data_IF_055371539701
#
_entry.id   IF_055371539701
#
_cell.length_a   1.000
_cell.length_b   1.000
_cell.length_c   1.000
_cell.angle_alpha   90.00
_cell.angle_beta   90.00
_cell.angle_gamma   90.00
#
_symmetry.space_group_name_H-M   'P 1'
#
loop_
_entity.id
_entity.type
_entity.pdbx_description
1 polymer ?
#
# COMPACT_ATOMS: atom_id res chain seq x y z
N UNK A 1 8.84 -9.23 16.30
CA UNK A 1 8.20 -7.98 14.91
C UNK A 1 7.47 -8.92 14.39
N UNK A 2 6.16 -8.45 14.39
CA UNK A 2 5.04 -9.43 13.82
C UNK A 2 5.20 -9.44 12.67
N UNK A 3 5.63 -10.26 12.11
CA UNK A 3 5.17 -10.90 10.74
C UNK A 3 3.73 -10.90 10.28
N UNK A 4 3.81 -10.59 8.70
CA UNK A 4 1.95 -10.52 8.43
C UNK A 4 1.66 -12.35 8.89
N UNK A 5 0.12 -12.08 8.88
CA UNK A 5 -0.41 -13.35 9.00
C UNK A 5 -1.11 -14.07 7.87
N UNK A 6 0.23 -14.98 7.49
CA UNK A 6 -0.07 -15.36 5.94
C UNK A 6 0.67 -17.03 6.06
N UNK A 7 -0.44 -17.55 5.20
CA UNK A 7 0.44 -19.09 5.24
C UNK A 7 2.05 -19.07 3.73
N UNK A 8 2.26 -17.70 3.57
CA UNK A 8 3.51 -17.66 3.09
C UNK A 8 4.63 -18.01 3.70
N UNK A 9 6.13 -17.66 3.10
CA UNK A 9 6.79 -17.74 3.78
C UNK A 9 7.80 -16.67 3.77
N UNK A 10 9.00 -16.20 4.79
CA UNK A 10 9.83 -15.20 4.40
C UNK A 10 10.75 -15.69 3.50
N UNK A 11 11.25 -14.58 2.39
CA UNK A 11 12.07 -15.04 1.69
C UNK A 11 13.21 -13.58 1.38
N UNK A 12 14.35 -14.09 1.03
CA UNK A 12 15.42 -13.08 0.82
C UNK A 12 15.85 -12.60 -0.45
N UNK A 13 14.55 -13.26 -1.80
CA UNK A 13 14.98 -12.21 -2.70
C UNK A 13 13.57 -12.26 -3.78
N UNK A 14 13.43 -11.12 -4.28
CA UNK A 14 11.92 -10.54 -4.78
C UNK A 14 11.29 -11.89 -5.86
N UNK A 15 12.84 -12.17 -6.59
CA UNK A 15 12.41 -12.68 -7.76
C UNK A 15 11.66 -14.70 -7.15
N UNK A 16 12.19 -14.70 -6.53
CA UNK A 16 11.61 -16.45 -5.71
C UNK A 16 10.57 -16.56 -4.77
N UNK A 17 10.16 -15.32 -4.90
CA UNK A 17 8.24 -15.01 -3.53
C UNK A 17 7.27 -15.74 -4.79
N UNK A 18 6.40 -16.50 -4.07
CA UNK A 18 5.42 -17.02 -4.64
C UNK A 18 4.36 -16.18 -3.84
N UNK A 19 3.24 -15.93 -4.58
CA UNK A 19 1.92 -15.61 -3.87
C UNK A 19 1.75 -15.80 -2.65
N UNK A 20 1.89 -14.75 -1.59
CA UNK A 20 1.48 -14.86 -0.38
C UNK A 20 2.67 -15.10 0.55
N UNK A 21 4.25 -15.16 -0.38
CA UNK A 21 5.34 -15.16 0.72
C UNK A 21 5.56 -13.26 0.98
N UNK A 22 6.75 -13.42 1.80
CA UNK A 22 6.52 -12.02 2.14
C UNK A 22 8.21 -11.79 2.70
N UNK A 23 8.38 -10.48 2.39
CA UNK A 23 10.53 -10.12 2.56
C UNK A 23 9.88 -8.70 3.00
N UNK A 24 10.83 -8.83 3.73
CA UNK A 24 11.01 -7.51 5.37
C UNK A 24 11.22 -6.37 4.38
N UNK A 25 11.15 -5.33 4.61
CA UNK A 25 11.87 -4.17 4.23
C UNK A 25 12.36 -2.86 5.11
N UNK A 26 12.90 -2.16 4.51
CA UNK A 26 13.43 -1.16 6.04
C UNK A 26 13.03 0.10 5.03
N UNK A 27 12.86 1.11 5.45
CA UNK A 27 12.39 2.58 4.72
C UNK A 27 12.82 3.65 5.76
N UNK A 28 13.48 4.51 5.49
CA UNK A 28 14.61 5.43 5.11
C UNK A 28 13.46 7.10 4.75
N UNK A 29 13.61 7.93 5.78
CA UNK A 29 12.64 9.27 5.46
C UNK A 29 14.06 10.19 5.62
N UNK A 30 14.79 11.12 4.60
CA UNK A 30 15.42 12.09 5.36
C UNK A 30 15.08 13.20 4.00
N UNK A 31 15.94 14.35 4.44
CA UNK A 31 15.59 15.42 3.97
C UNK A 31 15.89 15.97 2.62
N UNK A 32 16.58 14.91 1.68
CA UNK A 32 17.01 14.72 0.15
C UNK A 32 16.09 13.74 -0.42
N UNK A 33 15.51 12.02 0.50
CA UNK A 33 14.71 11.26 0.01
C UNK A 33 13.56 10.80 0.62
N UNK A 34 12.30 11.49 0.15
CA UNK A 34 10.79 11.58 0.73
C UNK A 34 10.95 9.54 1.38
N UNK A 35 11.21 8.91 0.64
CA UNK A 35 11.02 7.36 0.79
C UNK A 35 12.59 6.94 0.42
N UNK A 36 13.56 5.87 1.31
CA UNK A 36 14.34 5.19 0.80
C UNK A 36 14.06 3.76 0.85
N UNK A 37 13.54 3.01 0.20
CA UNK A 37 13.64 1.20 0.30
C UNK A 37 14.86 0.80 0.13
N UNK A 38 15.42 -0.43 0.99
CA UNK A 38 16.04 -1.35 1.47
C UNK A 38 15.46 -2.53 1.65
N UNK A 39 15.64 -3.70 0.64
CA UNK A 39 14.72 -4.91 0.94
C UNK A 39 15.79 -6.14 0.87
N UNK A 40 15.38 -7.12 1.28
CA UNK A 40 16.45 -8.65 0.76
C UNK A 40 17.43 -8.45 1.71
N UNK A 41 17.92 -9.53 1.72
CA UNK A 41 19.66 -9.82 1.98
C UNK A 41 20.40 -9.25 0.99
N UNK A 42 21.25 -7.90 1.19
CA UNK A 42 22.17 -7.30 0.32
C UNK A 42 22.96 -8.08 0.01
N UNK A 43 23.35 -9.00 -1.26
CA UNK A 43 24.06 -9.98 -2.09
C UNK A 43 25.33 -9.43 -1.30
N UNK A 44 26.10 -8.33 -0.92
CA UNK A 44 27.42 -8.27 -0.73
C UNK A 44 27.63 -8.23 1.14
N UNK A 45 26.58 -7.92 2.11
CA UNK A 45 26.78 -8.18 3.75
C UNK A 45 26.24 -9.13 3.96
N UNK A 46 25.67 -10.17 3.62
CA UNK A 46 24.96 -11.24 4.33
C UNK A 46 23.67 -11.01 5.13
N UNK A 47 22.81 -12.01 5.21
CA UNK A 47 21.46 -11.76 6.20
C UNK A 47 21.66 -11.23 7.45
N UNK A 48 21.32 -10.64 8.20
CA UNK A 48 21.42 -10.68 9.21
C UNK A 48 21.54 -9.28 10.39
N UNK A 49 22.23 -8.43 9.93
CA UNK A 49 22.48 -7.34 10.69
C UNK A 49 21.62 -6.13 10.56
N UNK A 50 21.25 -5.64 9.57
CA UNK A 50 20.69 -4.30 9.39
C UNK A 50 18.78 -4.02 9.94
N UNK A 51 18.10 -4.96 9.71
CA UNK A 51 16.42 -5.03 9.86
C UNK A 51 16.99 -5.31 11.83
N UNK A 52 17.60 -5.79 12.32
CA UNK A 52 17.85 -6.08 13.69
C UNK A 52 17.81 -5.06 15.21
N UNK A 53 18.24 -4.19 14.12
CA UNK A 53 18.03 -2.58 15.47
C UNK A 53 17.04 -1.45 14.67
N UNK A 54 16.20 -1.63 13.58
CA UNK A 54 15.08 -0.78 13.56
C UNK A 54 13.79 -1.52 13.53
N UNK A 55 13.21 -0.07 14.61
CA UNK A 55 11.78 -0.22 14.77
C UNK A 55 10.73 -0.79 13.96
N UNK A 56 9.77 -1.79 14.05
CA UNK A 56 8.52 -1.59 13.60
C UNK A 56 7.61 -0.54 13.27
N UNK A 57 7.01 -0.35 11.76
CA UNK A 57 6.51 0.59 11.50
C UNK A 57 5.18 0.41 12.58
N UNK A 58 4.70 1.45 13.06
CA UNK A 58 3.56 1.25 13.78
C UNK A 58 2.26 1.37 13.12
N UNK A 59 1.72 0.23 13.33
CA UNK A 59 -0.05 -0.51 12.70
C UNK A 59 -0.96 -0.39 14.02
N UNK A 60 -0.86 0.32 14.75
CA UNK A 60 -1.51 0.33 16.48
C UNK A 60 -3.31 1.03 15.91
N UNK A 61 -2.55 2.40 14.82
CA UNK A 61 -3.57 3.27 14.75
C UNK A 61 -3.28 4.58 15.14
N UNK A 62 -1.67 4.72 15.47
CA UNK A 62 -1.29 5.55 16.37
C UNK A 62 -1.05 6.35 14.78
N UNK A 63 -0.18 7.80 14.73
CA UNK A 63 0.28 8.46 13.48
C UNK A 63 1.30 8.06 12.93
N UNK A 64 1.50 8.03 12.18
CA UNK A 64 3.02 7.69 11.47
C UNK A 64 3.74 8.85 10.78
N UNK A 65 4.39 9.52 11.77
CA UNK A 65 4.99 11.01 11.16
C UNK A 65 5.98 10.88 10.10
N UNK A 66 7.10 9.96 10.49
CA UNK A 66 7.71 9.86 9.65
C UNK A 66 8.16 8.03 8.97
N UNK A 67 8.44 7.58 7.85
CA UNK A 67 8.92 6.47 7.73
C UNK A 67 9.80 5.80 7.80
N UNK A 68 10.48 5.53 9.10
CA UNK A 68 11.75 5.36 9.36
C UNK A 68 11.08 3.62 10.12
N UNK A 69 11.40 2.41 9.39
CA UNK A 69 11.61 1.64 10.44
C UNK A 69 11.42 0.11 9.28
N UNK A 70 10.60 -1.08 9.76
CA UNK A 70 10.68 -1.98 9.19
C UNK A 70 9.27 -2.30 8.90
N UNK A 71 9.13 -2.33 7.79
CA UNK A 71 7.30 -3.26 7.14
C UNK A 71 7.51 -4.04 6.20
N UNK A 72 6.72 -4.79 6.18
CA UNK A 72 6.98 -6.47 4.88
C UNK A 72 6.09 -6.01 3.51
N UNK A 73 7.11 -6.63 2.64
CA UNK A 73 5.96 -6.37 0.83
C UNK A 73 5.42 -8.24 0.82
N UNK A 74 4.02 -8.48 0.39
CA UNK A 74 3.88 -9.26 0.51
C UNK A 74 3.59 -9.33 -1.20
N UNK A 75 3.39 -10.52 -1.75
CA UNK A 75 3.73 -10.87 -3.27
C UNK A 75 2.02 -11.68 -3.20
N UNK A 76 1.66 -10.52 -4.04
CA UNK A 76 0.00 -10.40 -4.39
C UNK A 76 -0.17 -11.19 -5.78
N UNK A 77 0.50 -11.03 -6.74
CA UNK A 77 0.36 -11.44 -8.28
C UNK A 77 1.91 -11.38 -8.86
N UNK A 78 2.08 -12.07 -9.70
CA UNK A 78 3.24 -11.72 -10.49
C UNK A 78 3.48 -10.73 -10.77
N UNK A 79 5.00 -10.20 -10.70
CA UNK A 79 5.09 -8.68 -10.35
C UNK A 79 4.81 -7.50 -9.30
N UNK A 80 4.17 -8.14 -8.84
CA UNK A 80 3.23 -6.93 -7.78
C UNK A 80 3.56 -7.53 -6.19
N UNK A 81 4.07 -6.39 -5.36
CA UNK A 81 3.92 -6.54 -4.01
C UNK A 81 3.28 -5.36 -3.18
N UNK A 82 2.71 -5.45 -2.26
CA UNK A 82 1.80 -4.26 -1.77
C UNK A 82 2.38 -4.57 -0.17
N UNK A 83 2.76 -3.36 0.51
CA UNK A 83 2.91 -3.38 1.82
C UNK A 83 1.91 -3.97 2.43
N UNK A 84 1.85 -4.18 3.57
CA UNK A 84 1.46 -5.16 4.73
C UNK A 84 0.42 -4.24 5.85
N UNK A 85 1.24 -2.69 5.87
CA UNK A 85 0.35 -1.60 6.37
C UNK A 85 0.68 -0.26 5.58
N UNK A 86 -0.01 0.89 6.39
CA UNK A 86 0.50 1.96 5.38
C UNK A 86 1.41 2.79 6.11
N UNK A 87 3.03 3.22 5.20
CA UNK A 87 3.96 3.31 6.12
C UNK A 87 3.78 4.89 6.74
N UNK A 88 3.60 6.00 6.65
CA UNK A 88 3.47 6.87 6.90
C UNK A 88 2.09 7.77 6.60
N UNK A 89 1.46 8.32 7.75
CA UNK A 89 -0.01 8.90 8.04
C UNK A 89 0.11 10.46 7.64
N UNK A 90 0.93 10.80 7.87
CA UNK A 90 1.49 12.75 8.02
C UNK A 90 1.87 13.04 6.46
N UNK A 91 1.15 12.48 5.39
CA UNK A 91 0.99 12.91 4.10
C UNK A 91 0.17 13.19 3.19
N UNK A 92 0.14 14.05 2.47
CA UNK A 92 -0.90 14.43 1.76
C UNK A 92 -0.70 13.59 -0.09
N UNK A 93 -1.55 13.61 -0.67
CA UNK A 93 -2.02 13.39 -2.39
C UNK A 93 -0.70 13.83 -3.36
N UNK A 94 -0.77 15.14 -2.84
CA UNK A 94 -0.06 16.44 -3.96
C UNK A 94 1.84 16.28 -3.15
N UNK A 95 1.75 15.55 -2.20
CA UNK A 95 3.30 15.44 -2.11
C UNK A 95 3.94 13.85 -2.39
N UNK A 96 2.80 13.12 -2.42
CA UNK A 96 3.31 12.19 -3.00
C UNK A 96 2.93 11.67 -4.59
N UNK A 97 2.71 13.06 -5.42
CA UNK A 97 2.51 13.38 -6.38
C UNK A 97 3.75 14.07 -6.85
N UNK A 98 4.20 15.08 -6.10
CA UNK A 98 5.29 15.53 -6.52
C UNK A 98 6.58 15.04 -7.51
N UNK A 99 6.75 15.67 -8.38
CA UNK A 99 7.69 15.40 -9.43
C UNK A 99 9.01 14.57 -9.06
N UNK A 100 9.71 15.11 -7.96
CA UNK A 100 11.13 13.64 -7.29
C UNK A 100 10.41 13.17 -6.33
N UNK A 101 9.33 12.81 -6.11
CA UNK A 101 7.96 11.74 -5.29
C UNK A 101 7.96 10.49 -6.20
N UNK A 102 6.44 11.24 -6.95
CA UNK A 102 5.70 10.35 -7.78
C UNK A 102 5.38 9.26 -7.72
N UNK A 103 5.09 8.83 -6.46
CA UNK A 103 4.92 7.62 -5.78
C UNK A 103 3.13 7.77 -6.07
N UNK A 104 2.04 8.65 -6.40
CA UNK A 104 1.00 8.64 -7.03
C UNK A 104 0.86 7.37 -8.34
N UNK A 105 1.85 7.91 -9.33
CA UNK A 105 1.44 7.18 -10.81
C UNK A 105 2.40 5.94 -10.66
N UNK A 106 3.89 6.29 -9.72
CA UNK A 106 5.13 5.24 -10.03
C UNK A 106 6.48 5.81 -10.30
N UNK A 107 6.91 6.19 -9.25
CA UNK A 107 8.38 6.41 -8.96
C UNK A 107 9.57 4.96 -9.57
N UNK A 108 10.12 5.45 -10.16
CA UNK A 108 10.99 4.32 -10.81
C UNK A 108 12.24 3.72 -9.98
N UNK A 109 12.51 2.86 -9.46
CA UNK A 109 13.70 2.13 -8.32
C UNK A 109 14.23 0.69 -8.98
N UNK A 110 14.87 0.46 -8.24
CA UNK A 110 16.01 -0.77 -7.93
C UNK A 110 15.51 -1.11 -6.50
N UNK A 111 15.08 -2.35 -6.04
CA UNK A 111 14.89 -2.89 -5.36
C UNK A 111 15.70 -4.03 -4.74
N UNK A 112 16.54 -4.77 -4.21
CA UNK A 112 17.03 -5.60 -4.04
C UNK A 112 17.48 -6.53 -5.14
N UNK A 113 17.53 -5.69 -6.21
CA UNK A 113 18.31 -5.76 -7.86
C UNK A 113 17.17 -5.81 -8.64
N UNK A 114 15.88 -5.95 -8.32
CA UNK A 114 14.70 -6.00 -9.17
C UNK A 114 14.46 -4.33 -9.73
N UNK A 115 14.16 -4.06 -10.78
CA UNK A 115 13.74 -2.74 -11.12
C UNK A 115 12.65 -2.75 -11.64
N UNK A 116 11.69 -1.77 -11.09
CA UNK A 116 9.76 -1.51 -11.02
C UNK A 116 9.82 -0.08 -10.67
N UNK A 117 8.58 0.09 -10.20
CA UNK A 117 7.83 1.07 -9.82
C UNK A 117 7.19 1.21 -8.33
N UNK A 118 7.67 2.44 -7.48
CA UNK A 118 6.76 2.32 -6.43
C UNK A 118 6.05 3.54 -7.00
N UNK A 119 4.59 2.69 -6.36
CA UNK A 119 2.95 3.51 -6.12
C UNK A 119 2.32 3.52 -5.23
N UNK A 120 1.16 3.78 -5.33
CA UNK A 120 0.33 3.45 -4.51
C UNK A 120 -0.80 2.37 -5.78
N UNK A 121 -1.66 2.07 -5.00
CA UNK A 121 -2.88 1.24 -5.43
C UNK A 121 -3.63 1.85 -5.94
N UNK A 122 -4.45 1.43 -7.14
CA UNK A 122 -6.04 1.99 -8.06
C UNK A 122 -6.93 1.33 -6.61
N UNK A 123 -7.43 2.39 -6.00
CA UNK A 123 -8.78 2.40 -5.88
C UNK A 123 -10.30 2.28 -6.09
N UNK A 124 -10.27 2.64 -7.27
CA UNK A 124 -11.62 3.10 -7.79
C UNK A 124 -11.64 4.92 -8.05
N UNK A 125 -12.67 5.39 -8.80
CA UNK A 125 -12.76 6.36 -8.67
C UNK A 125 -14.00 7.20 -8.25
N UNK A 126 -14.96 6.28 -7.59
CA UNK A 126 -15.91 6.79 -6.65
C UNK A 126 -17.04 6.18 -5.81
N UNK A 127 -17.82 6.54 -5.75
CA UNK A 127 -18.94 5.43 -5.11
C UNK A 127 -19.51 4.59 -6.28
N UNK A 128 -19.69 3.44 -5.55
CA UNK A 128 -20.47 2.42 -6.56
C UNK A 128 -21.73 2.00 -6.04
N UNK A 129 -23.03 1.84 -6.89
CA UNK A 129 -24.23 1.39 -6.60
C UNK A 129 -24.27 0.00 -7.04
N UNK A 130 -25.68 -0.73 -6.14
CA UNK A 130 -25.97 -2.18 -6.43
C UNK A 130 -26.05 -2.58 -7.62
N UNK A 131 -25.43 -1.70 -8.54
CA UNK A 131 -25.81 -2.65 -10.37
C UNK A 131 -24.48 -2.36 -10.70
N UNK A 132 -23.73 -1.86 -10.06
CA UNK A 132 -22.16 -2.13 -10.09
C UNK A 132 -21.28 -0.41 -10.95
N UNK A 133 -22.64 0.51 -11.05
CA UNK A 133 -22.29 1.93 -11.65
C UNK A 133 -21.60 2.79 -10.99
N UNK A 134 -21.13 4.21 -10.90
CA UNK A 134 -20.83 5.08 -10.88
C UNK A 134 -22.04 5.64 -9.78
N UNK A 135 -21.86 5.90 -8.62
CA UNK A 135 -23.15 6.57 -7.46
C UNK A 135 -22.32 8.04 -7.10
N UNK A 136 -23.36 8.92 -7.76
CA UNK A 136 -22.87 10.18 -6.80
C UNK A 136 -23.40 10.45 -5.67
N UNK A 137 -24.63 9.80 -5.30
CA UNK A 137 -25.30 9.81 -3.60
C UNK A 137 -24.55 8.83 -3.17
N UNK A 138 -24.01 9.38 -1.98
CA UNK A 138 -23.15 8.85 -1.06
C UNK A 138 -23.89 7.99 -0.21
N UNK A 139 -25.22 8.38 0.19
CA UNK A 139 -26.80 7.71 0.99
C UNK A 139 -27.00 6.47 -0.11
N UNK A 140 -26.92 6.56 -1.23
CA UNK A 140 -26.49 4.98 -2.02
C UNK A 140 -26.15 4.35 -2.51
N UNK A 141 -24.65 4.58 -2.26
CA UNK A 141 -23.01 3.62 -2.57
C UNK A 141 -23.55 2.56 -1.72
N UNK A 142 -22.92 1.56 -2.27
CA UNK A 142 -22.71 0.05 -1.71
C UNK A 142 -20.89 -0.15 -1.01
N UNK A 143 -20.70 -0.68 -0.22
CA UNK A 143 -18.82 -1.03 0.18
C UNK A 143 -18.24 -1.50 -1.47
N UNK A 144 -17.24 -0.80 -1.34
CA UNK A 144 -16.54 -0.59 -2.42
C UNK A 144 -16.42 0.45 -3.00
N UNK A 145 -15.79 0.33 -4.47
CA UNK A 145 -15.27 1.86 -5.11
C UNK A 145 -15.69 1.13 -6.90
N UNK A 146 -15.75 2.26 -7.78
CA UNK A 146 -16.08 1.77 -9.20
C UNK A 146 -14.74 2.19 -9.56
N UNK A 147 -14.04 1.54 -10.60
CA UNK A 147 -14.86 0.52 -10.89
C UNK A 147 -14.26 -0.53 -10.08
N UNK A 148 -15.41 -1.58 -9.96
CA UNK A 148 -15.05 -2.77 -8.84
C UNK A 148 -14.04 -3.54 -9.11
N UNK A 149 -13.06 -3.79 -10.08
CA UNK A 149 -11.81 -4.38 -10.46
C UNK A 149 -10.59 -3.59 -10.05
N UNK A 150 -10.42 -2.78 -8.75
CA UNK A 150 -9.67 -1.34 -8.38
C UNK A 150 -8.47 -2.75 -7.70
N UNK A 151 -7.35 -2.60 -7.60
CA UNK A 151 -6.45 -2.88 -7.00
C UNK A 151 -6.61 -3.19 -5.87
N UNK A 152 -7.08 -2.22 -5.01
CA UNK A 152 -7.24 -2.23 -3.32
C UNK A 152 -8.43 -3.56 -2.95
N UNK A 153 -9.41 -3.23 -3.31
CA UNK A 153 -10.61 -4.26 -3.68
C UNK A 153 -10.55 -5.46 -4.28
N UNK A 154 -9.78 -6.00 -5.52
CA UNK A 154 -8.79 -7.01 -5.73
C UNK A 154 -7.78 -7.44 -4.98
N UNK A 155 -6.63 -6.86 -4.42
CA UNK A 155 -5.49 -7.19 -3.40
C UNK A 155 -5.53 -7.19 -1.71
N UNK A 156 -6.15 -6.20 -1.43
CA UNK A 156 -6.68 -6.17 -0.05
C UNK A 156 -7.72 -6.70 0.40
N UNK A 157 -8.69 -6.34 -0.31
CA UNK A 157 -10.73 -7.11 0.12
C UNK A 157 -11.13 -8.08 -0.07
N UNK A 158 -10.47 -8.59 -1.08
CA UNK A 158 -11.41 -9.69 -1.95
C UNK A 158 -10.35 -10.97 -2.04
N UNK A 159 -8.79 -10.53 -2.01
CA UNK A 159 -7.67 -11.58 -1.77
C UNK A 159 -7.77 -12.62 -0.54
N UNK A 160 -7.58 -13.64 -1.23
CA UNK A 160 -7.39 -14.85 -0.05
C UNK A 160 -6.12 -15.30 -0.34
N UNK A 161 -5.05 -14.63 -1.10
CA UNK A 161 -3.53 -14.66 -1.21
C UNK A 161 -3.82 -16.66 -2.07
N UNK A 162 -3.84 -16.71 -2.67
CA UNK A 162 -4.10 -18.37 -3.22
C UNK A 162 -4.52 -19.20 -2.04
N UNK A 163 -5.92 -18.85 -1.22
CA UNK A 163 -5.66 -20.09 0.19
C UNK A 163 -5.08 -19.64 1.24
N UNK A 164 -4.07 -18.75 0.96
CA UNK A 164 -2.94 -18.98 2.23
C UNK A 164 -3.30 -17.71 3.58
N UNK A 165 -4.81 -16.97 3.37
CA UNK A 165 -5.70 -16.26 4.17
C UNK A 165 -6.93 -16.07 3.82
N UNK A 166 -7.89 -15.42 5.03
CA UNK A 166 -9.48 -15.56 4.52
C UNK A 166 -9.38 -13.53 4.37
N UNK A 167 -10.22 -13.65 2.93
CA UNK A 167 -10.67 -12.69 2.56
C UNK A 167 -10.54 -11.44 3.19
N UNK A 168 -10.49 -10.20 3.05
CA UNK A 168 -10.16 -9.20 4.21
C UNK A 168 -9.39 -9.22 5.85
N UNK A 169 -8.49 -9.71 5.78
CA UNK A 169 -7.61 -10.13 7.05
C UNK A 169 -6.88 -8.98 7.16
N UNK A 170 -7.23 -8.72 8.35
CA UNK A 170 -6.51 -7.34 8.98
C UNK A 170 -5.02 -7.91 9.72
N UNK A 171 -5.02 -8.99 9.84
CA UNK A 171 -3.60 -9.78 10.52
C UNK A 171 -2.84 -9.61 9.48
N UNK A 172 -2.85 -8.83 7.85
CA UNK A 172 -1.86 -9.64 6.90
C UNK A 172 -2.19 -7.95 6.51
N UNK A 173 -3.39 -7.11 6.88
CA UNK A 173 -2.84 -5.62 5.78
C UNK A 173 -3.19 -4.56 6.41
N UNK A 174 -3.39 -4.91 8.05
CA UNK A 174 -3.89 -4.19 8.76
C UNK A 174 -4.00 -2.77 8.34
N UNK A 175 -5.48 -3.06 7.99
CA UNK A 175 -5.94 -1.70 7.07
C UNK A 175 -7.29 -1.65 7.58
N UNK A 176 -8.05 -1.77 8.56
CA UNK A 176 -9.19 -1.18 9.88
C UNK A 176 -8.66 -0.10 10.32
N UNK A 177 -7.77 -0.07 10.70
CA UNK A 177 -7.32 1.33 11.27
C UNK A 177 -6.68 2.53 10.75
N UNK A 178 -5.79 2.17 9.21
CA UNK A 178 -5.69 3.25 8.46
C UNK A 178 -6.10 3.48 6.91
N UNK A 179 -6.45 4.52 6.50
CA UNK A 179 -6.99 4.74 5.39
C UNK A 179 -5.58 5.03 4.29
N UNK A 180 -5.40 4.38 2.89
CA UNK A 180 -4.66 4.09 2.28
C UNK A 180 -5.01 5.29 1.19
N UNK A 181 -3.97 5.86 1.02
CA UNK A 181 -4.03 7.05 -0.35
C UNK A 181 -3.59 5.84 -1.54
N UNK A 182 -5.07 5.76 -2.41
CA UNK A 182 -4.90 5.40 -3.68
C UNK A 182 -4.58 6.54 -5.15
N UNK A 183 -3.94 5.72 -6.44
CA UNK A 183 -3.74 6.56 -7.13
C UNK A 183 -4.93 7.46 -8.07
N UNK A 184 -6.13 6.99 -7.63
CA UNK A 184 -7.28 7.83 -8.10
C UNK A 184 -7.34 9.05 -7.50
N UNK A 185 -8.42 10.11 -8.43
CA UNK A 185 -8.72 11.39 -8.05
C UNK A 185 -10.37 10.68 -8.14
N UNK A 186 -11.27 11.37 -7.36
CA UNK A 186 -12.78 11.34 -7.64
C UNK A 186 -13.05 11.79 -8.96
N UNK A 187 -14.01 11.76 -9.69
CA UNK A 187 -14.15 11.20 -11.10
C UNK A 187 -15.23 12.36 -11.57
N UNK A 188 -15.60 13.13 -10.53
CA UNK A 188 -16.60 14.02 -10.76
C UNK A 188 -15.78 15.73 -10.30
N UNK A 189 -14.84 15.71 -8.97
CA UNK A 189 -14.02 16.48 -8.60
C UNK A 189 -12.74 16.30 -8.48
N UNK A 190 -11.90 16.11 -9.14
CA UNK A 190 -10.10 15.86 -9.37
C UNK A 190 -9.51 16.13 -8.10
N UNK A 191 -9.88 18.10 -7.33
CA UNK A 191 -9.40 18.09 -6.11
C UNK A 191 -9.63 17.21 -4.94
N UNK A 192 -10.19 16.11 -5.41
CA UNK A 192 -10.31 14.73 -4.09
C UNK A 192 -9.58 13.82 -4.52
N UNK A 193 -8.73 13.22 -4.02
CA UNK A 193 -8.25 11.70 -3.97
C UNK A 193 -9.11 10.91 -3.06
N UNK A 194 -9.26 9.58 -3.96
CA UNK A 194 -9.82 8.57 -2.88
C UNK A 194 -9.00 7.45 -1.86
N UNK A 195 -9.44 7.72 -0.77
CA UNK A 195 -8.65 7.08 0.12
C UNK A 195 -9.73 5.54 0.29
N UNK A 196 -8.79 4.26 0.86
CA UNK A 196 -9.48 3.12 1.21
C UNK A 196 -9.12 2.87 2.25
N UNK A 197 -10.14 1.74 2.79
CA UNK A 197 -9.60 1.05 4.79
C UNK A 197 -10.41 2.22 5.59
N UNK A 198 -10.10 1.95 6.73
CA UNK A 198 -10.36 2.48 8.06
C UNK A 198 -11.85 2.10 8.12
N UNK A 199 -12.30 2.59 8.91
CA UNK A 199 -13.85 2.48 9.30
C UNK A 199 -14.04 1.03 10.10
N UNK A 200 -13.32 0.43 10.54
CA UNK A 200 -13.41 -1.14 11.48
C UNK A 200 -13.99 -2.23 10.73
N UNK A 201 -14.00 -1.77 9.02
CA UNK A 201 -14.41 -3.19 8.41
C UNK A 201 -13.21 -2.95 7.20
N UNK A 202 -12.94 -1.93 6.75
CA UNK A 202 -11.42 -2.02 5.35
C UNK A 202 -12.18 -2.05 4.54
N UNK A 203 -13.14 -1.58 4.21
CA UNK A 203 -14.18 -1.60 2.49
C UNK A 203 -14.44 0.08 2.47
N UNK A 204 -14.14 1.12 3.35
CA UNK A 204 -14.51 2.11 3.28
C UNK A 204 -13.61 2.94 2.05
N UNK A 205 -14.53 3.68 1.33
CA UNK A 205 -14.08 4.48 0.62
C UNK A 205 -14.69 5.94 1.33
N UNK A 206 -13.82 6.51 1.07
CA UNK A 206 -13.55 8.54 1.19
C UNK A 206 -12.65 8.95 0.28
N UNK A 207 -13.52 10.59 -0.06
CA UNK A 207 -12.80 11.27 -0.76
C UNK A 207 -12.31 12.38 0.04
N UNK A 208 -10.73 12.62 -0.18
CA UNK A 208 -10.14 13.79 0.82
C UNK A 208 -9.51 14.30 0.23
N UNK A 209 -9.37 15.75 0.20
CA UNK A 209 -8.78 16.95 -0.65
C UNK A 209 -7.31 16.39 -0.75
N UNK A 210 -6.72 16.90 -2.12
CA UNK A 210 -5.67 16.30 -2.43
C UNK A 210 -4.05 16.98 -1.76
N UNK A 211 -4.48 18.51 -1.34
CA UNK A 211 -3.56 19.19 -0.73
C UNK A 211 -3.86 18.66 0.66
N UNK A 212 -4.72 18.27 1.69
CA UNK A 212 -4.42 18.12 3.03
C UNK A 212 -3.77 16.88 2.93
N UNK A 213 -2.85 17.36 4.30
CA UNK A 213 -2.43 16.12 5.32
C UNK A 213 -3.24 15.77 5.94
N UNK A 214 -3.18 14.10 6.54
CA UNK A 214 -3.76 14.28 7.75
C UNK A 214 -3.40 15.10 8.85
N UNK A 215 -4.21 15.22 9.72
CA UNK A 215 -3.85 16.03 10.90
C UNK A 215 -4.36 15.29 12.45
N UNK A 216 -3.76 15.40 13.16
CA UNK A 216 -3.82 14.89 14.87
C UNK A 216 -5.14 14.32 15.02
N UNK A 217 -5.87 13.05 15.21
CA UNK A 217 -6.77 12.48 15.46
C UNK A 217 -8.16 12.36 14.81
N UNK A 218 -7.78 12.92 14.00
CA UNK A 218 -9.40 12.28 13.08
C UNK A 218 -9.60 11.55 11.73
N UNK A 219 -8.00 11.53 10.55
CA UNK A 219 -7.75 10.62 9.54
C UNK A 219 -6.82 10.05 9.69
N UNK A 220 -6.45 8.82 10.00
CA UNK A 220 -5.38 8.09 9.80
C UNK A 220 -5.48 7.82 8.72
N UNK A 221 -5.05 8.85 7.26
CA UNK A 221 -5.26 9.26 6.02
C UNK A 221 -3.64 8.62 5.87
N UNK A 222 -2.72 7.64 4.57
CA UNK A 222 -1.23 7.37 4.44
C UNK A 222 -1.03 6.55 3.54
N UNK A 223 0.52 6.67 3.12
CA UNK A 223 0.81 5.73 2.14
C UNK A 223 0.87 4.15 2.32
N UNK A 224 0.43 3.48 1.48
CA UNK A 224 0.56 2.31 1.76
C UNK A 224 1.69 1.45 0.21
N UNK A 225 2.95 1.51 0.16
CA UNK A 225 3.66 1.61 -0.99
C UNK A 225 3.25 0.27 -1.63
N UNK A 226 2.72 0.22 -2.71
CA UNK A 226 3.40 -0.91 -4.08
C UNK A 226 4.26 -0.69 -4.89
N UNK A 227 4.84 -2.31 -5.18
CA UNK A 227 6.49 -2.33 -5.55
C UNK A 227 5.57 -2.73 -6.97
N UNK A 228 5.73 -2.44 -8.24
CA UNK A 228 5.03 -2.86 -9.34
C UNK A 228 6.14 -3.08 -10.44
N UNK A 229 6.37 -4.63 -10.48
CA UNK A 229 7.74 -4.78 -11.68
C UNK A 229 7.80 -5.93 -12.72
N UNK A 230 5.58 -5.81 -13.16
CA UNK A 230 4.94 -6.99 -14.08
C UNK A 230 5.69 -6.53 -14.96
N UNK A 231 5.85 -5.29 -15.14
CA UNK A 231 7.08 -5.51 -16.88
C UNK A 231 8.28 -6.28 -17.02
N UNK A 232 8.62 -6.93 -15.76
CA UNK A 232 9.44 -8.06 -15.90
C UNK A 232 8.95 -9.23 -16.72
N UNK A 233 7.74 -9.41 -16.66
CA UNK A 233 7.00 -10.93 -16.78
C UNK A 233 6.34 -10.46 -18.08
N UNK A 234 6.51 -9.52 -18.91
CA UNK A 234 5.52 -9.21 -20.34
C UNK A 234 6.06 -8.88 -21.30
N UNK A 235 7.44 -9.58 -21.40
CA UNK A 235 8.40 -10.28 -21.78
C UNK A 235 8.42 -11.16 -22.38
N UNK A 236 7.42 -12.46 -22.33
CA UNK A 236 7.81 -13.59 -22.62
C UNK A 236 5.94 -14.11 -23.19
#
# INVERSE_FOLDING_TARGET
>A
MAKPNTDGIERDFILEMEVGDYIPMLVYENSQSAFEFVGGVSPWVGAGSKYVTMPEIDYSGAEINSARGVFYFIKVDEGLLIADRVIKSIVSYNELKMSHCNYIQGKAMTISGVYGYMRCLSGGVGYINEQGKPESDASKAILGAYPHDNEYDKYIVNSNLNGKIEACDDGVWHHLKYKTITQCTDYLDPALCITRGGNYNGLGLEKYDVARRSSYGIDRIGFRPVFDFRHHYEVN
#
